data_IF_320010487335
#
_entry.id   IF_320010487335
#
_cell.length_a   1.000
_cell.length_b   1.000
_cell.length_c   1.000
_cell.angle_alpha   90.00
_cell.angle_beta   90.00
_cell.angle_gamma   90.00
#
_symmetry.space_group_name_H-M   'P 1'
#
loop_
_entity.id
_entity.type
_entity.pdbx_description
1 polymer ?
#
# COMPACT_ATOMS: atom_id res chain seq x y z
N UNK A 1 -59.54 -3.12 -8.98
CA UNK A 1 -58.41 -2.39 -7.66
C UNK A 1 -58.16 -3.46 -6.84
N UNK A 2 -57.06 -3.76 -6.62
CA UNK A 2 -56.74 -4.81 -5.53
C UNK A 2 -56.30 -4.25 -4.10
N UNK A 3 -57.21 -5.19 -3.80
CA UNK A 3 -57.46 -5.10 -2.19
C UNK A 3 -56.17 -4.55 -1.48
N UNK A 4 -56.49 -3.93 -0.32
CA UNK A 4 -55.79 -3.42 0.87
C UNK A 4 -54.81 -5.16 1.24
N UNK A 5 -55.03 -6.70 1.42
CA UNK A 5 -54.42 -7.60 1.75
C UNK A 5 -53.40 -7.94 0.10
N UNK A 6 -53.91 -7.89 -0.60
CA UNK A 6 -53.14 -7.96 -1.75
C UNK A 6 -51.52 -7.02 -2.48
N UNK A 7 -51.92 -5.75 -1.56
CA UNK A 7 -50.79 -4.83 -1.58
C UNK A 7 -50.06 -5.25 -0.63
N UNK A 8 -50.58 -5.92 0.93
CA UNK A 8 -49.30 -6.41 2.02
C UNK A 8 -48.58 -7.31 1.02
N UNK A 9 -49.33 -8.31 0.15
CA UNK A 9 -48.99 -9.54 0.55
C UNK A 9 -47.44 -9.45 -0.96
N UNK A 10 -47.98 -8.23 -1.77
CA UNK A 10 -47.14 -7.85 -2.81
C UNK A 10 -45.50 -6.88 -2.01
N UNK A 11 -45.76 -6.06 -1.26
CA UNK A 11 -44.82 -5.56 -0.01
C UNK A 11 -43.98 -6.46 0.24
N UNK A 12 -44.24 -7.44 0.79
CA UNK A 12 -42.99 -8.70 1.78
C UNK A 12 -42.42 -9.00 0.54
N UNK A 13 -42.27 -9.30 -0.26
CA UNK A 13 -41.09 -10.13 -1.19
C UNK A 13 -40.58 -9.16 -1.58
N UNK A 14 -41.07 -7.71 -2.22
CA UNK A 14 -40.15 -6.48 -2.47
C UNK A 14 -39.11 -6.23 -1.49
N UNK A 15 -39.71 -6.08 -0.28
CA UNK A 15 -39.01 -5.44 1.14
C UNK A 15 -37.53 -6.82 1.04
N UNK A 16 -38.41 -7.81 1.26
CA UNK A 16 -36.94 -8.65 1.31
C UNK A 16 -36.10 -8.62 0.08
N UNK A 17 -36.29 -8.90 -1.24
CA UNK A 17 -35.76 -8.35 -1.93
C UNK A 17 -34.52 -7.12 -1.81
N UNK A 18 -35.07 -6.04 -1.42
CA UNK A 18 -34.42 -4.77 -1.34
C UNK A 18 -33.18 -4.80 0.35
N UNK A 19 -33.88 -5.43 1.06
CA UNK A 19 -33.13 -6.06 2.21
C UNK A 19 -31.77 -6.90 1.30
N UNK A 20 -31.86 -7.97 1.01
CA UNK A 20 -30.76 -9.07 0.64
C UNK A 20 -30.29 -8.10 -0.78
N UNK A 21 -30.47 -7.16 -1.44
CA UNK A 21 -29.63 -6.28 -1.99
C UNK A 21 -28.82 -5.17 -1.74
N UNK A 22 -29.68 -4.93 -0.12
CA UNK A 22 -28.62 -4.47 0.47
C UNK A 22 -27.92 -4.42 1.22
N UNK A 23 -27.78 -5.95 1.44
CA UNK A 23 -26.65 -6.83 2.11
C UNK A 23 -25.82 -6.97 1.24
N UNK A 24 -25.94 -7.37 0.33
CA UNK A 24 -25.29 -7.72 -0.89
C UNK A 24 -24.31 -6.56 -1.34
N UNK A 25 -24.20 -5.22 -0.94
CA UNK A 25 -24.09 -4.02 -1.31
C UNK A 25 -23.08 -3.44 -0.11
N UNK A 26 -23.64 -4.00 1.02
CA UNK A 26 -22.69 -3.89 2.15
C UNK A 26 -22.11 -4.89 2.21
N UNK A 27 -22.14 -6.28 1.53
CA UNK A 27 -21.26 -7.32 2.43
C UNK A 27 -19.83 -7.57 0.80
N UNK A 28 -20.60 -6.78 -0.53
CA UNK A 28 -19.64 -6.48 -1.56
C UNK A 28 -18.07 -5.21 -1.25
N UNK A 29 -18.64 -4.73 0.52
CA UNK A 29 -17.60 -3.98 0.37
C UNK A 29 -16.24 -4.39 1.33
N UNK A 30 -15.83 -5.63 1.35
CA UNK A 30 -15.61 -6.09 2.66
C UNK A 30 -14.23 -7.59 2.27
N UNK A 31 -13.82 -6.56 1.32
CA UNK A 31 -12.34 -6.74 0.67
C UNK A 31 -11.34 -5.69 0.93
N UNK A 32 -11.47 -4.49 1.34
CA UNK A 32 -10.96 -3.53 1.15
C UNK A 32 -10.10 -3.54 2.90
N UNK A 33 -8.68 -3.99 2.79
CA UNK A 33 -8.27 -3.71 4.35
C UNK A 33 -7.84 -2.65 4.48
N UNK A 34 -8.74 -1.52 5.30
CA UNK A 34 -8.57 -0.48 5.96
C UNK A 34 -7.33 -0.65 6.37
N UNK A 35 -6.12 -0.34 6.22
CA UNK A 35 -5.30 0.32 7.17
C UNK A 35 -5.96 1.47 7.39
N UNK A 36 -6.70 1.63 8.77
CA UNK A 36 -7.04 3.01 9.59
C UNK A 36 -5.99 4.03 9.36
N UNK A 37 -5.87 4.83 8.86
CA UNK A 37 -4.86 6.10 9.11
C UNK A 37 -4.81 6.65 7.43
N UNK A 38 -5.73 6.43 6.49
CA UNK A 38 -5.55 7.74 5.57
C UNK A 38 -5.94 8.84 5.83
N UNK A 39 -4.34 9.71 5.58
CA UNK A 39 -4.26 10.95 5.88
C UNK A 39 -3.67 10.58 7.03
N UNK A 40 -3.39 10.24 8.03
CA UNK A 40 -2.46 10.00 8.74
C UNK A 40 -1.34 10.02 8.48
N UNK A 41 -0.07 10.83 9.72
CA UNK A 41 0.92 11.17 9.29
C UNK A 41 1.70 9.72 9.31
N UNK A 42 2.40 9.03 8.36
CA UNK A 42 3.45 8.23 8.81
C UNK A 42 4.03 8.09 9.94
N UNK A 43 4.38 7.41 11.02
CA UNK A 43 5.28 7.69 12.13
C UNK A 43 6.86 8.09 11.59
N UNK A 44 7.04 9.00 12.77
CA UNK A 44 8.15 9.10 12.57
C UNK A 44 9.33 8.47 12.80
N UNK A 45 10.37 7.99 12.23
CA UNK A 45 11.76 6.95 12.06
C UNK A 45 12.71 7.52 12.09
N UNK A 46 13.83 6.73 12.95
CA UNK A 46 15.43 6.76 12.56
C UNK A 46 15.90 5.73 12.22
N UNK A 47 16.25 4.72 11.15
CA UNK A 47 16.60 4.00 11.29
C UNK A 47 18.05 2.95 10.20
N UNK A 48 18.54 2.10 10.43
CA UNK A 48 19.97 1.98 9.55
C UNK A 48 19.01 1.12 8.02
N UNK A 49 19.41 1.78 7.25
CA UNK A 49 19.35 0.53 6.39
C UNK A 49 19.81 -0.63 6.14
N UNK A 50 19.98 -1.56 5.15
CA UNK A 50 20.59 -2.47 4.94
C UNK A 50 22.16 -2.24 4.87
N UNK A 51 22.14 -1.34 3.76
CA UNK A 51 24.10 -0.79 3.16
C UNK A 51 24.47 0.00 4.47
N UNK A 52 23.69 0.02 5.29
CA UNK A 52 24.43 1.10 6.44
C UNK A 52 23.87 2.14 6.23
N UNK A 53 23.45 3.15 5.69
CA UNK A 53 22.84 4.20 5.64
C UNK A 53 22.15 4.33 6.45
N UNK A 54 21.99 5.68 7.70
CA UNK A 54 21.04 6.02 8.76
C UNK A 54 19.26 6.74 7.30
N UNK A 55 18.59 6.38 7.71
CA UNK A 55 17.59 6.62 6.92
C UNK A 55 16.37 7.50 8.11
N UNK A 56 15.67 8.41 7.51
CA UNK A 56 14.96 8.86 8.41
C UNK A 56 13.36 9.13 7.84
N UNK A 57 12.16 9.39 8.07
CA UNK A 57 11.02 9.57 7.92
C UNK A 57 10.59 11.08 6.42
N UNK A 58 11.98 11.66 6.47
CA UNK A 58 12.23 12.54 5.28
C UNK A 58 12.73 12.21 3.97
N UNK A 59 12.80 10.54 4.33
CA UNK A 59 13.00 10.40 2.75
C UNK A 59 11.60 10.21 1.90
N UNK A 60 10.37 10.21 2.69
CA UNK A 60 9.41 11.06 1.79
C UNK A 60 9.37 11.94 1.14
N UNK A 61 9.73 13.00 1.84
CA UNK A 61 10.05 14.39 1.17
C UNK A 61 9.74 14.47 -0.40
N UNK A 62 8.33 14.95 -1.03
CA UNK A 62 8.48 15.67 -2.15
C UNK A 62 8.33 14.38 -3.52
N UNK A 63 8.20 13.08 -3.00
CA UNK A 63 7.84 11.67 -3.46
C UNK A 63 6.08 10.84 -3.01
N UNK A 64 5.83 10.68 -4.01
CA UNK A 64 4.33 9.25 -3.65
C UNK A 64 5.82 8.08 -3.50
N UNK A 65 5.50 7.28 -2.10
CA UNK A 65 6.32 6.29 -1.49
C UNK A 65 5.04 5.12 -1.97
N UNK A 66 5.95 4.00 -2.25
CA UNK A 66 5.20 2.74 -2.02
C UNK A 66 6.03 2.16 -1.22
N UNK A 67 5.56 1.63 0.22
CA UNK A 67 6.19 1.04 1.44
C UNK A 67 6.21 -0.39 1.67
N UNK A 68 7.23 -0.94 0.92
CA UNK A 68 6.63 -2.70 0.70
C UNK A 68 7.81 -3.01 2.28
N UNK A 69 6.41 -3.77 3.46
CA UNK A 69 6.85 -4.46 4.17
C UNK A 69 7.27 -5.61 3.61
N UNK A 70 7.96 -6.32 4.14
CA UNK A 70 8.25 -7.79 4.63
C UNK A 70 8.87 -8.53 5.52
N UNK A 71 9.18 -9.78 5.10
CA UNK A 71 10.22 -10.72 6.26
C UNK A 71 11.15 -11.70 5.62
N UNK A 72 12.12 -11.42 6.14
CA UNK A 72 13.25 -12.50 5.61
C UNK A 72 12.35 -14.19 5.89
N UNK A 73 11.86 -14.14 6.82
CA UNK A 73 10.93 -15.86 6.90
C UNK A 73 10.02 -15.75 5.90
N UNK A 74 9.51 -14.86 5.79
CA UNK A 74 7.86 -15.43 4.57
C UNK A 74 8.81 -15.38 2.70
N UNK A 75 10.28 -14.44 3.05
CA UNK A 75 10.23 -14.49 1.69
C UNK A 75 11.26 -15.68 1.10
N UNK A 76 11.75 -16.40 2.54
CA UNK A 76 11.96 -17.71 2.01
C UNK A 76 11.40 -18.50 1.87
N UNK A 77 10.17 -18.49 2.04
CA UNK A 77 8.83 -19.54 1.33
C UNK A 77 7.55 -19.10 0.46
N UNK A 78 8.02 -17.44 -0.15
CA UNK A 78 7.47 -17.09 -0.96
C UNK A 78 8.43 -15.99 -1.90
N UNK A 79 9.42 -17.18 -2.54
CA UNK A 79 10.56 -16.64 -3.49
C UNK A 79 9.83 -15.42 -4.76
N UNK A 80 8.94 -15.16 -4.94
CA UNK A 80 8.05 -14.49 -6.08
C UNK A 80 7.78 -12.91 -5.40
N UNK A 81 7.26 -12.68 -4.24
CA UNK A 81 6.67 -11.38 -4.15
C UNK A 81 7.96 -10.48 -4.35
N UNK A 82 9.02 -10.00 -3.51
CA UNK A 82 10.37 -9.23 -3.97
C UNK A 82 10.65 -8.93 -4.99
N UNK A 83 10.62 -10.63 -6.22
CA UNK A 83 11.50 -9.81 -7.55
C UNK A 83 10.08 -9.05 -8.19
N UNK A 84 8.89 -9.59 -8.03
CA UNK A 84 7.90 -8.70 -9.26
C UNK A 84 7.73 -7.33 -8.54
N UNK A 85 7.93 -6.67 -7.18
CA UNK A 85 7.68 -5.51 -6.42
C UNK A 85 9.02 -4.52 -7.20
N UNK A 86 10.33 -5.22 -7.31
CA UNK A 86 11.72 -4.50 -7.61
C UNK A 86 11.84 -4.45 -9.06
N UNK A 87 10.67 -5.70 -10.17
CA UNK A 87 10.60 -5.43 -11.65
C UNK A 87 9.22 -3.90 -11.90
N UNK A 88 8.65 -3.23 -10.96
CA UNK A 88 7.90 -2.31 -10.96
C UNK A 88 8.92 -0.68 -10.93
N UNK A 89 9.41 -1.24 -9.85
CA UNK A 89 10.18 -0.14 -9.03
C UNK A 89 11.24 0.59 -10.14
N UNK A 90 11.77 -0.19 -11.07
CA UNK A 90 12.28 0.50 -12.34
C UNK A 90 12.05 1.57 -13.48
N UNK A 91 10.61 0.91 -13.45
CA UNK A 91 9.98 2.37 -14.51
C UNK A 91 9.33 3.45 -13.68
N UNK A 92 9.71 4.10 -12.68
CA UNK A 92 8.87 4.52 -11.79
C UNK A 92 9.39 5.94 -12.26
N UNK A 93 8.46 6.96 -12.47
CA UNK A 93 8.35 8.33 -12.41
C UNK A 93 9.50 9.17 -11.34
N UNK A 94 10.03 10.59 -11.81
CA UNK A 94 11.13 10.77 -10.88
C UNK A 94 10.60 11.42 -9.16
N UNK A 95 8.63 12.01 -9.45
CA UNK A 95 7.82 11.89 -8.15
C UNK A 95 8.04 10.67 -7.22
N UNK A 96 8.14 9.63 -7.32
CA UNK A 96 7.82 8.63 -7.05
C UNK A 96 8.85 7.56 -6.73
N UNK A 97 8.37 6.84 -6.11
CA UNK A 97 9.50 5.55 -4.97
C UNK A 97 9.24 4.48 -4.62
N UNK A 98 9.66 3.15 -4.35
CA UNK A 98 9.87 2.08 -3.57
C UNK A 98 10.25 2.50 -2.04
N UNK A 99 9.99 1.75 -1.17
CA UNK A 99 11.13 2.01 0.15
C UNK A 99 10.75 0.32 0.53
N UNK A 100 11.63 -0.32 1.00
CA UNK A 100 11.68 -1.38 1.80
C UNK A 100 11.37 -1.72 3.02
N UNK A 101 10.89 -1.88 4.05
CA UNK A 101 11.40 -2.54 5.23
C UNK A 101 10.94 -3.80 5.61
N UNK A 102 11.70 -4.50 6.56
CA UNK A 102 11.94 -5.49 6.76
C UNK A 102 11.57 -5.50 8.00
N UNK A 103 10.48 -5.96 8.16
CA UNK A 103 9.91 -6.35 9.52
C UNK A 103 10.35 -7.47 10.58
N UNK A 104 11.03 -8.37 10.37
CA UNK A 104 11.74 -9.18 11.24
C UNK A 104 13.64 -9.41 11.41
N UNK A 105 14.14 -8.14 10.93
CA UNK A 105 15.66 -7.87 11.27
C UNK A 105 15.56 -6.70 11.83
N UNK A 106 16.12 -6.69 12.75
CA UNK A 106 17.10 -5.83 13.47
C UNK A 106 18.34 -5.32 13.37
N UNK A 107 18.33 -4.45 14.10
CA UNK A 107 19.87 -4.04 14.20
C UNK A 107 21.07 -4.79 14.81
N UNK A 108 20.47 -5.55 16.00
CA UNK A 108 21.18 -6.28 16.80
C UNK A 108 22.06 -7.50 16.13
N UNK A 109 20.59 -7.82 15.15
CA UNK A 109 20.58 -9.33 14.12
C UNK A 109 22.21 -9.62 14.27
N UNK A 110 22.35 -11.31 14.14
CA UNK A 110 23.70 -11.26 13.46
C UNK A 110 23.89 -11.96 12.40
N UNK A 111 25.50 -11.71 12.27
CA UNK A 111 25.76 -11.62 10.56
C UNK A 111 25.14 -12.38 9.64
N UNK A 112 24.91 -13.75 10.19
CA UNK A 112 24.07 -14.68 8.98
C UNK A 112 22.72 -14.29 8.55
N UNK A 113 21.87 -13.80 9.10
CA UNK A 113 20.51 -13.54 9.25
C UNK A 113 21.04 -11.95 8.71
N UNK A 114 21.94 -11.30 9.00
CA UNK A 114 21.76 -10.07 7.58
C UNK A 114 22.26 -10.23 6.20
N UNK A 115 23.03 -11.05 6.08
CA UNK A 115 24.03 -11.59 4.91
C UNK A 115 22.53 -12.46 4.20
N UNK A 116 22.13 -13.24 4.58
CA UNK A 116 20.50 -14.24 4.38
C UNK A 116 19.44 -12.49 3.67
N UNK A 117 19.54 -11.68 4.73
CA UNK A 117 18.63 -10.88 3.64
C UNK A 117 19.16 -9.66 2.72
N UNK A 118 20.71 -9.74 2.98
CA UNK A 118 21.27 -8.72 1.93
C UNK A 118 21.28 -9.74 0.42
N UNK A 119 20.96 -11.05 0.48
CA UNK A 119 20.99 -11.95 -0.87
C UNK A 119 19.21 -12.18 -1.17
N UNK A 120 18.62 -12.32 -0.62
CA UNK A 120 16.99 -11.67 -0.70
C UNK A 120 16.81 -10.39 -1.45
N UNK A 121 17.35 -9.53 -0.88
CA UNK A 121 17.39 -7.91 -1.39
C UNK A 121 18.06 -7.28 -2.42
N UNK A 122 19.10 -8.59 -3.10
CA UNK A 122 19.80 -7.90 -3.93
C UNK A 122 19.02 -7.59 -5.20
N UNK A 123 18.07 -8.12 -5.59
CA UNK A 123 17.37 -8.00 -6.79
C UNK A 123 16.48 -6.81 -6.53
N UNK A 124 16.71 -5.86 -4.85
CA UNK A 124 15.64 -4.55 -5.01
C UNK A 124 16.88 -3.30 -5.68
N UNK A 125 16.14 -2.31 -6.27
CA UNK A 125 16.99 -1.19 -6.43
C UNK A 125 16.67 -0.16 -5.94
N UNK A 126 16.08 -0.06 -4.76
CA UNK A 126 15.61 0.84 -3.62
C UNK A 126 16.03 0.52 -1.75
N UNK A 127 16.17 1.15 -0.88
CA UNK A 127 16.08 1.49 -0.20
C UNK A 127 15.64 0.23 0.82
N UNK A 128 16.19 -0.52 1.83
CA UNK A 128 15.64 -1.94 2.13
C UNK A 128 16.06 -0.92 4.05
N UNK A 129 15.22 -1.14 4.81
CA UNK A 129 15.26 -0.33 5.94
C UNK A 129 15.02 -1.68 7.13
N UNK A 130 15.44 -1.35 7.92
CA UNK A 130 15.57 -1.99 9.25
C UNK A 130 14.35 -1.88 10.26
N UNK A 131 13.40 -2.92 10.08
CA UNK A 131 12.57 -2.52 11.62
C UNK A 131 13.14 -2.54 12.84
N UNK A 132 12.58 -1.23 13.74
CA UNK A 132 13.04 -0.74 15.01
C UNK A 132 11.70 -0.33 15.69
N UNK A 133 11.84 0.19 16.41
CA UNK A 133 10.65 0.75 17.99
C UNK A 133 10.23 1.62 17.12
N UNK A 134 10.45 2.24 16.52
CA UNK A 134 9.72 3.79 15.43
C UNK A 134 8.78 3.04 15.00
N UNK A 135 8.84 1.64 14.08
CA UNK A 135 7.70 0.98 12.97
C UNK A 135 7.22 0.58 13.74
N UNK A 136 6.98 0.13 15.45
CA UNK A 136 6.15 -1.10 16.05
C UNK A 136 4.64 0.02 15.45
N UNK A 137 4.32 1.19 15.90
CA UNK A 137 3.15 0.99 16.11
C UNK A 137 2.38 0.80 14.94
N UNK A 138 3.35 1.17 13.81
CA UNK A 138 2.49 1.07 11.59
C UNK A 138 2.73 -0.47 11.86
N UNK A 139 3.93 -1.06 12.19
CA UNK A 139 3.74 -2.83 12.12
C UNK A 139 2.56 -3.62 12.60
N UNK A 140 1.82 -3.08 14.17
CA UNK A 140 0.84 -4.01 14.70
C UNK A 140 0.30 -4.09 14.19
N UNK A 141 0.00 -2.68 12.56
CA UNK A 141 -1.97 -2.16 12.61
C UNK A 141 -1.77 -3.44 11.02
N UNK A 142 -0.27 -3.74 10.35
CA UNK A 142 -0.69 -4.57 9.30
C UNK A 142 -0.85 -6.33 10.14
N UNK A 143 -2.05 -6.58 9.31
CA UNK A 143 -2.93 -8.13 9.34
C UNK A 143 -2.13 -9.00 8.98
N UNK A 144 -1.01 -8.73 7.67
CA UNK A 144 -0.15 -9.93 6.90
C UNK A 144 1.19 -9.31 6.49
N UNK A 145 1.90 -10.08 5.60
CA UNK A 145 3.23 -9.39 4.90
C UNK A 145 3.17 -10.35 4.16
N UNK A 146 3.72 -10.06 2.62
CA UNK A 146 4.26 -8.83 1.97
C UNK A 146 2.71 -7.89 2.37
N UNK A 147 2.84 -6.55 2.38
CA UNK A 147 2.02 -5.75 1.98
C UNK A 147 2.68 -4.31 1.96
N UNK A 148 1.90 -3.62 1.17
CA UNK A 148 2.51 -2.17 0.35
C UNK A 148 1.56 -1.59 0.99
N UNK A 149 2.19 -0.27 1.69
CA UNK A 149 1.36 0.67 1.97
C UNK A 149 1.59 2.17 1.24
N UNK A 150 1.37 3.31 0.87
CA UNK A 150 1.50 4.18 0.08
C UNK A 150 1.91 5.71 1.24
N UNK A 151 2.49 6.18 0.84
CA UNK A 151 3.16 7.82 1.79
C UNK A 151 2.92 9.10 0.71
N UNK A 152 2.15 9.58 0.91
CA UNK A 152 2.30 10.65 -0.34
C UNK A 152 3.74 11.96 0.21
N UNK A 153 3.54 13.09 -0.58
CA UNK A 153 5.08 13.70 -0.85
C UNK A 153 5.14 14.46 0.84
N UNK A 154 4.23 14.59 1.61
CA UNK A 154 3.99 15.05 2.86
C UNK A 154 4.04 14.47 4.16
N UNK A 155 4.88 13.02 3.59
CA UNK A 155 4.23 11.18 4.51
C UNK A 155 3.64 11.34 5.38
N UNK A 156 2.03 11.47 4.64
CA UNK A 156 0.92 10.94 5.18
C UNK A 156 0.80 9.73 4.46
N UNK A 157 -0.08 8.38 5.08
CA UNK A 157 -0.68 7.36 4.58
C UNK A 157 -1.83 7.92 3.62
N UNK A 158 -1.89 7.34 2.50
CA UNK A 158 -2.64 7.93 1.44
C UNK A 158 -3.28 6.33 0.46
N UNK A 159 -4.56 6.17 -0.19
CA UNK A 159 -4.88 5.05 -0.72
C UNK A 159 -5.31 3.67 -0.18
N UNK A 160 -5.55 3.01 -0.97
CA UNK A 160 -5.47 1.53 -0.49
C UNK A 160 -4.37 1.12 -0.15
N UNK A 161 -3.95 0.03 0.89
CA UNK A 161 -2.96 -1.23 0.77
C UNK A 161 -3.12 -2.15 0.42
N UNK A 162 -1.89 -2.99 -0.32
CA UNK A 162 -2.33 -3.94 -1.31
C UNK A 162 -1.37 -4.79 -0.34
N UNK A 163 -2.11 -6.09 -0.18
CA UNK A 163 -1.85 -7.43 0.62
C UNK A 163 -1.56 -8.62 -0.62
N UNK A 164 -0.28 -8.94 0.00
CA UNK A 164 -0.10 -10.14 -0.76
C UNK A 164 1.76 -10.01 -1.96
N UNK A 165 1.21 -11.07 -2.52
CA UNK A 165 1.80 -10.75 -4.20
C UNK A 165 1.21 -10.34 -5.47
N UNK A 166 0.36 -8.82 -5.57
CA UNK A 166 0.06 -8.32 -6.58
C UNK A 166 0.26 -7.02 -6.77
N UNK A 167 1.59 -7.35 -7.53
CA UNK A 167 2.33 -6.09 -8.62
C UNK A 167 1.30 -5.36 -9.32
N UNK A 168 0.37 -5.46 -10.01
CA UNK A 168 -0.14 -4.70 -10.69
C UNK A 168 -1.35 -4.70 -10.21
N UNK A 169 -1.87 -4.38 -8.34
CA UNK A 169 -2.41 -3.88 -7.87
C UNK A 169 -1.64 -2.64 -7.34
N UNK A 170 -0.16 -3.10 -7.34
CA UNK A 170 0.74 -1.87 -6.76
C UNK A 170 0.56 -0.78 -7.58
N UNK A 171 1.20 -1.36 -9.25
CA UNK A 171 1.30 -0.17 -10.14
C UNK A 171 0.04 0.28 -10.23
N UNK A 172 -0.77 0.01 -10.34
CA UNK A 172 -2.29 0.97 -10.20
C UNK A 172 -2.61 1.65 -8.95
N UNK A 173 -2.41 1.64 -7.88
CA UNK A 173 -2.77 2.18 -6.83
C UNK A 173 -1.62 3.24 -6.86
N UNK A 174 -0.34 2.88 -7.19
CA UNK A 174 0.76 4.34 -7.30
C UNK A 174 0.40 5.06 -8.42
N UNK A 175 -0.60 4.90 -9.56
CA UNK A 175 -0.27 5.73 -10.84
C UNK A 175 -1.30 6.52 -10.64
N UNK A 176 -2.71 5.76 -9.93
CA UNK A 176 -3.59 6.81 -9.47
C UNK A 176 -3.67 7.73 -8.67
N UNK A 177 -2.38 7.58 -7.23
CA UNK A 177 -2.05 8.58 -6.00
C UNK A 177 -1.22 9.49 -7.40
N UNK A 178 -0.44 9.03 -7.78
CA UNK A 178 0.44 10.19 -8.92
C UNK A 178 -0.30 11.09 -9.45
N UNK A 179 -1.66 10.54 -10.11
CA UNK A 179 -2.66 11.35 -10.99
C UNK A 179 -2.96 12.30 -9.96
N UNK A 180 -3.34 11.90 -8.90
CA UNK A 180 -4.47 12.81 -8.00
C UNK A 180 -3.23 14.30 -7.35
N UNK A 181 -2.06 13.55 -7.08
CA UNK A 181 -0.79 14.56 -6.66
C UNK A 181 -0.50 15.93 -7.39
N UNK A 182 -0.52 15.13 -8.77
CA UNK A 182 0.03 15.89 -10.15
C UNK A 182 -0.91 17.26 -10.26
N UNK A 183 0.02 18.25 -9.91
CA UNK A 183 -0.33 19.69 -9.97
C UNK A 183 -1.34 20.07 -10.67
N UNK A 184 -2.64 21.03 -10.21
CA UNK A 184 -3.50 21.23 -11.72
C UNK A 184 -3.26 21.88 -12.45
N UNK A 185 -2.24 22.78 -12.82
CA UNK A 185 -1.59 23.27 -13.77
C UNK A 185 -0.77 22.16 -14.90
N UNK A 186 -0.29 20.97 -14.39
CA UNK A 186 -0.31 20.49 -15.40
C UNK A 186 -1.15 19.34 -15.97
N UNK A 187 -2.50 19.62 -15.67
CA UNK A 187 -3.92 18.99 -15.56
C UNK A 187 -4.53 20.14 -16.94
N UNK A 188 -4.51 21.31 -16.85
CA UNK A 188 -5.04 22.70 -17.60
C UNK A 188 -3.53 22.67 -18.70
N UNK A 189 -2.42 22.72 -18.51
CA UNK A 189 -1.50 22.41 -19.83
C UNK A 189 -1.96 21.23 -20.94
N UNK A 190 -2.77 19.77 -20.39
CA UNK A 190 -2.66 18.69 -21.17
C UNK A 190 -4.10 19.44 -22.16
N UNK A 191 -4.93 19.86 -21.24
CA UNK A 191 -6.26 20.04 -22.14
C UNK A 191 -5.84 21.02 -22.96
N UNK A 192 -4.91 22.06 -22.57
CA UNK A 192 -4.85 23.06 -23.61
C UNK A 192 -3.70 22.62 -25.13
N UNK A 193 -3.04 21.56 -24.73
CA UNK A 193 -2.55 21.08 -26.01
C UNK A 193 -3.00 20.02 -27.00
N UNK A 194 -4.50 19.58 -26.16
CA UNK A 194 -5.20 18.75 -26.98
C UNK A 194 -6.00 19.58 -27.92
N UNK A 195 -6.61 20.61 -27.70
CA UNK A 195 -7.58 21.60 -28.51
C UNK A 195 -6.90 22.56 -29.46
N UNK A 196 -5.85 22.33 -29.74
CA UNK A 196 -4.63 23.05 -30.50
C UNK A 196 -3.50 22.19 -31.61
#
# INVERSE_FOLDING_TARGET
MLTMHQKKLLLLPVLTLLLLVLDAALLGRDGAIHVQGAGEPFPPFSTMALDGQTVTDGIFAGKTTAVCVWTVRDAKTSHAAPEKIAAIAKDLPENAQFVGVVGDLKAEDGAEKRAATKEIAAGFSFPQLLANDDFAPFLTRLRSVPTVVFVDSAGRLVGQPVVGDEPELVKKELSRLLEKDAPRSLALKKIQNTLF
#
